data_IF_679593379639
#
_entry.id   IF_679593379639
#
_cell.length_a   1.000
_cell.length_b   1.000
_cell.length_c   1.000
_cell.angle_alpha   90.00
_cell.angle_beta   90.00
_cell.angle_gamma   90.00
#
_symmetry.space_group_name_H-M   'P 1'
#
loop_
_entity.id
_entity.type
_entity.pdbx_description
1 polymer ?
#
# COMPACT_ATOMS: atom_id res chain seq x y z
N UNK A 1 14.98 -14.66 -13.10
CA UNK A 1 14.03 -13.73 -12.49
C UNK A 1 14.15 -12.37 -14.07
N UNK A 2 12.56 -12.03 -13.61
CA UNK A 2 12.99 -10.51 -14.50
C UNK A 2 13.55 -9.87 -14.17
N UNK A 3 14.29 -8.88 -14.92
CA UNK A 3 14.96 -7.65 -14.15
C UNK A 3 14.15 -6.46 -14.33
N UNK A 4 14.97 -5.76 -13.44
CA UNK A 4 13.81 -4.21 -13.63
C UNK A 4 14.31 -3.40 -14.97
N UNK A 5 13.68 -2.58 -15.41
CA UNK A 5 13.83 -1.64 -16.66
C UNK A 5 14.80 -0.87 -16.41
N UNK A 6 15.43 0.06 -15.00
CA UNK A 6 16.78 0.60 -14.67
C UNK A 6 17.97 -0.01 -15.03
N UNK A 7 17.87 -1.61 -14.95
CA UNK A 7 18.72 -2.12 -15.45
C UNK A 7 19.06 -2.73 -16.55
N UNK A 8 17.72 -3.23 -16.94
CA UNK A 8 17.78 -3.52 -18.32
C UNK A 8 18.11 -2.34 -19.28
N UNK A 9 17.77 -1.05 -19.02
CA UNK A 9 17.88 -0.31 -20.02
C UNK A 9 19.02 0.55 -19.80
N UNK A 10 19.76 0.31 -18.41
CA UNK A 10 20.58 1.47 -18.42
C UNK A 10 21.01 2.92 -18.38
N UNK A 11 21.79 3.46 -18.98
CA UNK A 11 21.81 5.04 -18.92
C UNK A 11 20.58 5.16 -20.02
N UNK A 12 20.05 4.56 -21.02
CA UNK A 12 18.84 4.77 -21.42
C UNK A 12 17.48 5.59 -20.67
N UNK A 13 17.14 4.48 -19.94
CA UNK A 13 16.17 4.44 -18.89
C UNK A 13 16.61 5.82 -17.71
N UNK A 14 17.90 6.48 -17.41
CA UNK A 14 17.92 7.37 -16.72
C UNK A 14 17.58 8.95 -17.81
N UNK A 15 18.26 8.46 -18.98
CA UNK A 15 18.07 9.81 -19.37
C UNK A 15 16.52 10.13 -19.69
N UNK A 16 15.78 9.07 -20.53
CA UNK A 16 14.28 8.93 -20.59
C UNK A 16 13.50 9.52 -19.28
N UNK A 17 13.80 9.01 -17.98
CA UNK A 17 13.08 9.36 -17.12
C UNK A 17 13.46 11.11 -16.41
N UNK A 18 14.78 11.61 -17.19
CA UNK A 18 14.73 12.81 -16.53
C UNK A 18 14.90 13.79 -17.93
N UNK A 19 14.53 13.43 -19.22
CA UNK A 19 14.04 14.16 -20.34
C UNK A 19 12.14 14.71 -20.27
N UNK A 20 11.52 14.06 -19.18
CA UNK A 20 10.15 14.72 -19.35
C UNK A 20 9.36 14.71 -19.93
N UNK A 21 9.58 12.99 -21.08
CA UNK A 21 8.86 12.46 -22.07
C UNK A 21 7.88 12.12 -21.58
N UNK A 22 7.16 11.62 -20.61
CA UNK A 22 6.11 11.27 -19.78
C UNK A 22 5.85 12.22 -18.91
N UNK A 23 4.60 12.47 -18.51
CA UNK A 23 4.18 13.52 -17.45
C UNK A 23 3.85 11.98 -16.15
N UNK A 24 4.74 11.42 -16.12
CA UNK A 24 4.28 10.08 -14.82
C UNK A 24 5.47 9.18 -15.26
N UNK A 25 6.27 8.88 -14.11
CA UNK A 25 7.34 8.58 -14.29
C UNK A 25 7.37 6.75 -14.55
N UNK A 26 5.96 6.36 -13.88
CA UNK A 26 5.88 4.72 -14.54
C UNK A 26 5.59 4.63 -15.60
N UNK A 27 5.15 5.92 -16.67
CA UNK A 27 4.96 4.81 -18.19
C UNK A 27 5.91 4.53 -18.36
N UNK A 28 7.25 5.12 -18.53
CA UNK A 28 8.58 4.17 -19.09
C UNK A 28 8.96 2.80 -18.67
N UNK A 29 8.65 2.62 -17.03
CA UNK A 29 8.77 1.13 -16.63
C UNK A 29 7.78 0.48 -16.99
N UNK A 30 6.69 0.75 -17.98
CA UNK A 30 5.52 -0.45 -18.27
C UNK A 30 5.63 -0.16 -19.45
N UNK A 31 6.71 0.29 -20.86
CA UNK A 31 6.78 -0.20 -21.83
C UNK A 31 6.94 -1.52 -22.37
N UNK A 32 6.57 -1.86 -23.52
CA UNK A 32 6.90 -3.04 -24.07
C UNK A 32 7.69 -2.66 -25.56
N UNK A 33 8.87 -3.23 -25.74
CA UNK A 33 9.50 -3.52 -27.06
C UNK A 33 8.60 -3.57 -27.67
N UNK A 34 8.74 -3.04 -28.63
CA UNK A 34 8.38 -3.34 -30.44
C UNK A 34 8.71 -4.83 -30.82
N UNK A 35 10.00 -4.33 -31.59
CA UNK A 35 10.36 -5.79 -32.47
C UNK A 35 12.09 -5.95 -32.10
N UNK A 36 12.53 -4.77 -31.49
CA UNK A 36 13.78 -5.24 -30.99
C UNK A 36 14.08 -5.77 -29.32
N UNK A 37 14.93 -6.71 -29.29
CA UNK A 37 15.68 -7.03 -27.60
C UNK A 37 16.07 -5.88 -27.01
N UNK A 38 16.21 -5.54 -25.15
CA UNK A 38 16.12 -4.58 -25.16
C UNK A 38 17.83 -4.29 -24.97
N UNK A 39 18.66 -5.21 -25.46
CA UNK A 39 19.82 -4.88 -26.00
C UNK A 39 20.41 -4.21 -27.07
N UNK A 40 19.59 -5.10 -27.99
CA UNK A 40 19.43 -4.28 -29.54
C UNK A 40 18.66 -2.85 -29.27
N UNK A 41 18.01 -2.27 -28.64
CA UNK A 41 17.89 -0.77 -28.48
C UNK A 41 18.66 -0.11 -27.74
N UNK A 42 18.93 -0.53 -26.89
CA UNK A 42 20.43 0.10 -25.61
C UNK A 42 21.70 0.63 -27.02
N UNK A 43 22.19 -0.67 -27.73
CA UNK A 43 22.76 -0.54 -28.51
C UNK A 43 22.57 0.53 -29.83
N UNK A 44 21.47 0.26 -30.09
CA UNK A 44 20.75 1.52 -31.17
C UNK A 44 21.07 2.61 -30.29
N UNK A 45 20.70 2.72 -29.18
CA UNK A 45 20.49 4.54 -28.46
C UNK A 45 21.98 4.55 -28.71
N UNK A 46 22.77 3.90 -27.86
CA UNK A 46 24.43 4.29 -27.98
C UNK A 46 24.79 4.92 -29.25
N UNK A 47 24.49 4.21 -30.28
CA UNK A 47 24.92 4.53 -31.75
C UNK A 47 24.15 5.70 -32.29
N UNK A 48 22.86 6.11 -32.09
CA UNK A 48 22.36 7.21 -32.36
C UNK A 48 22.07 8.56 -31.82
N UNK A 49 22.37 8.55 -30.39
CA UNK A 49 22.69 9.44 -29.52
C UNK A 49 23.49 10.76 -29.79
N UNK A 50 24.59 10.41 -30.53
CA UNK A 50 25.86 11.22 -30.83
C UNK A 50 25.90 12.29 -31.86
N UNK A 51 24.60 11.55 -32.88
CA UNK A 51 24.12 12.43 -33.74
C UNK A 51 23.35 13.60 -33.84
N UNK A 52 23.75 14.86 -34.51
CA UNK A 52 23.09 15.74 -34.03
C UNK A 52 21.53 15.94 -34.75
N UNK A 53 21.19 15.09 -35.23
CA UNK A 53 19.75 15.10 -35.40
C UNK A 53 18.92 13.83 -34.28
N UNK A 54 19.76 13.15 -33.54
CA UNK A 54 19.33 12.57 -32.48
C UNK A 54 18.32 13.19 -31.78
N UNK A 55 16.59 12.78 -32.04
CA UNK A 55 15.65 12.93 -30.86
C UNK A 55 14.88 11.94 -30.37
N UNK A 56 15.48 12.21 -28.77
CA UNK A 56 15.04 11.06 -27.69
C UNK A 56 13.72 10.90 -27.83
N UNK A 57 12.30 11.54 -27.49
CA UNK A 57 11.10 11.46 -27.70
C UNK A 57 10.70 10.56 -29.14
N UNK A 58 11.31 10.72 -30.13
CA UNK A 58 10.83 10.19 -31.45
C UNK A 58 11.66 8.78 -31.26
N UNK A 59 12.50 8.37 -30.40
CA UNK A 59 13.77 7.53 -30.32
C UNK A 59 12.63 6.08 -29.70
N UNK A 60 12.04 7.04 -28.55
CA UNK A 60 11.36 6.12 -27.40
C UNK A 60 9.75 5.86 -27.89
N UNK A 61 9.25 6.52 -28.90
CA UNK A 61 7.69 6.00 -29.59
C UNK A 61 7.86 5.07 -30.55
N UNK A 62 9.48 5.30 -30.89
CA UNK A 62 9.20 4.02 -32.17
C UNK A 62 9.90 3.07 -31.78
N UNK A 63 10.56 2.71 -31.07
CA UNK A 63 11.20 1.48 -30.20
C UNK A 63 10.09 0.78 -28.89
N UNK A 64 9.27 1.89 -28.59
CA UNK A 64 8.03 0.80 -27.39
C UNK A 64 6.74 1.63 -27.64
N UNK A 65 6.22 0.07 -27.17
CA UNK A 65 4.81 0.22 -27.23
C UNK A 65 4.12 1.11 -25.71
N UNK A 66 3.90 2.43 -25.95
CA UNK A 66 3.42 3.09 -24.66
C UNK A 66 2.38 2.29 -23.97
N UNK A 67 2.04 2.06 -22.74
CA UNK A 67 0.78 1.50 -22.35
C UNK A 67 0.08 2.16 -21.80
N UNK A 68 -1.23 1.70 -22.26
CA UNK A 68 -3.02 2.48 -22.15
C UNK A 68 -3.08 2.19 -20.92
N UNK A 69 -3.99 3.45 -20.43
CA UNK A 69 -4.71 3.66 -19.09
C UNK A 69 -6.10 3.55 -19.42
N UNK A 70 -6.78 2.75 -19.12
CA UNK A 70 -8.28 2.37 -19.35
C UNK A 70 -8.86 2.72 -18.33
N UNK A 71 -9.90 4.15 -19.00
CA UNK A 71 -10.66 4.95 -18.28
C UNK A 71 -12.29 3.84 -18.32
N UNK A 72 -12.43 3.71 -16.76
CA UNK A 72 -13.46 3.68 -16.22
C UNK A 72 -14.91 4.38 -16.82
N UNK A 73 -15.41 4.35 -17.47
CA UNK A 73 -16.62 5.47 -17.75
C UNK A 73 -17.73 5.30 -16.72
N UNK A 74 -18.10 7.11 -16.45
CA UNK A 74 -18.80 7.17 -15.18
C UNK A 74 -20.31 6.55 -15.09
N UNK A 75 -20.84 6.25 -14.08
CA UNK A 75 -21.85 5.42 -13.97
C UNK A 75 -22.71 6.30 -12.84
N UNK A 76 -23.42 6.44 -13.35
CA UNK A 76 -24.56 7.40 -11.89
C UNK A 76 -26.03 6.57 -12.00
N UNK A 77 -26.45 6.16 -12.76
CA UNK A 77 -27.83 5.10 -13.14
C UNK A 77 -27.90 3.72 -12.37
N UNK A 78 -27.16 3.69 -11.38
CA UNK A 78 -27.31 2.22 -10.53
C UNK A 78 -26.88 3.00 -8.66
N UNK A 79 -27.40 1.94 -8.06
CA UNK A 79 -26.55 2.16 -6.70
C UNK A 79 -24.73 1.40 -6.72
N UNK A 80 -24.61 2.18 -5.53
CA UNK A 80 -22.33 1.63 -5.41
C UNK A 80 -22.21 -0.10 -5.72
N UNK A 81 -23.84 -0.51 -4.75
CA UNK A 81 -23.29 -2.31 -4.80
C UNK A 81 -23.41 -2.67 -6.27
N UNK A 82 -24.07 -2.24 -6.99
CA UNK A 82 -24.08 -2.57 -8.40
C UNK A 82 -23.41 -2.20 -9.54
N UNK A 83 -22.55 -1.31 -8.99
CA UNK A 83 -21.84 -0.17 -9.75
C UNK A 83 -20.06 -1.63 -10.00
N UNK A 84 -20.16 -1.63 -8.25
CA UNK A 84 -18.90 -2.74 -7.80
C UNK A 84 -19.01 -3.94 -8.47
N UNK A 85 -20.08 -4.57 -8.39
CA UNK A 85 -20.62 -5.93 -9.06
C UNK A 85 -20.50 -6.07 -10.64
N UNK A 86 -20.41 -5.03 -10.96
CA UNK A 86 -19.81 -4.10 -12.80
C UNK A 86 -18.67 -4.52 -13.11
N UNK A 87 -17.90 -3.54 -11.91
CA UNK A 87 -16.60 -3.45 -11.72
C UNK A 87 -15.35 -4.51 -11.55
N UNK A 88 -16.07 -5.26 -11.00
CA UNK A 88 -15.03 -6.35 -11.04
C UNK A 88 -14.51 -7.20 -11.78
N UNK A 89 -15.48 -7.51 -13.18
CA UNK A 89 -14.58 -8.06 -14.44
C UNK A 89 -13.94 -6.86 -15.33
N UNK A 90 -14.26 -5.54 -15.08
CA UNK A 90 -13.87 -4.85 -15.48
C UNK A 90 -11.96 -4.20 -15.00
N UNK A 91 -12.00 -4.44 -13.55
CA UNK A 91 -10.79 -4.58 -13.11
C UNK A 91 -10.06 -5.85 -12.99
N UNK A 92 -10.33 -7.07 -13.30
CA UNK A 92 -10.03 -8.29 -13.57
C UNK A 92 -9.31 -8.05 -14.61
N UNK A 93 -8.12 -8.33 -14.92
CA UNK A 93 -6.65 -8.53 -15.64
C UNK A 93 -6.20 -10.46 -15.97
N UNK A 94 -6.01 -10.97 -16.90
CA UNK A 94 -5.19 -12.36 -17.40
C UNK A 94 -4.21 -11.78 -18.08
N UNK A 95 -3.44 -12.40 -17.73
CA UNK A 95 -1.79 -12.05 -18.16
C UNK A 95 -1.87 -12.65 -19.55
N UNK A 96 -1.45 -12.40 -20.64
CA UNK A 96 -0.86 -12.96 -21.96
C UNK A 96 0.76 -12.98 -21.80
N UNK A 97 1.19 -13.77 -21.94
CA UNK A 97 2.87 -13.84 -22.26
C UNK A 97 3.15 -12.44 -23.42
N UNK A 98 3.77 -11.32 -22.35
CA UNK A 98 4.39 -10.06 -22.92
C UNK A 98 6.19 -10.52 -23.19
N UNK A 99 6.69 -10.45 -24.29
CA UNK A 99 8.20 -10.45 -24.23
C UNK A 99 9.09 -8.83 -23.53
N UNK A 100 9.83 -9.07 -22.82
CA UNK A 100 10.35 -8.08 -21.60
C UNK A 100 9.56 -7.09 -21.15
N UNK A 101 8.47 -7.48 -21.17
CA UNK A 101 7.69 -6.82 -19.81
C UNK A 101 8.03 -6.68 -18.44
N UNK A 102 7.78 -5.48 -17.92
CA UNK A 102 8.36 -5.64 -16.61
C UNK A 102 7.22 -6.65 -15.46
N UNK A 103 6.03 -7.04 -15.96
CA UNK A 103 4.56 -7.49 -15.55
C UNK A 103 5.27 -9.05 -15.62
N UNK A 104 5.01 -9.09 -13.74
CA UNK A 104 6.00 -10.65 -13.83
C UNK A 104 4.23 -11.90 -14.02
N UNK A 105 4.58 -12.32 -14.80
CA UNK A 105 3.52 -13.44 -15.16
C UNK A 105 3.14 -13.85 -13.54
N UNK A 106 1.68 -14.73 -13.76
CA UNK A 106 1.03 -15.33 -12.63
C UNK A 106 0.34 -16.55 -13.14
N UNK A 107 -0.39 -17.21 -12.86
CA UNK A 107 -1.19 -18.41 -13.62
C UNK A 107 -2.15 -17.97 -13.51
N UNK A 108 -3.08 -17.35 -12.75
CA UNK A 108 -4.77 -16.80 -12.89
C UNK A 108 -4.78 -15.59 -12.51
N UNK A 109 -5.89 -15.27 -13.24
CA UNK A 109 -6.80 -14.03 -13.28
C UNK A 109 -6.51 -13.34 -11.87
N UNK A 110 -6.47 -12.16 -12.16
CA UNK A 110 -6.35 -10.63 -10.71
C UNK A 110 -6.78 -9.49 -10.87
N UNK A 111 -7.57 -8.72 -10.06
CA UNK A 111 -7.79 -7.68 -9.94
C UNK A 111 -7.07 -6.70 -9.58
N UNK A 112 -6.88 -5.32 -10.49
CA UNK A 112 -6.29 -4.85 -10.13
C UNK A 112 -6.54 -3.03 -9.61
N UNK A 113 -6.30 -2.41 -8.53
CA UNK A 113 -7.03 -1.00 -7.97
C UNK A 113 -7.56 -0.36 -8.79
N UNK A 114 -7.29 -0.09 -9.84
CA UNK A 114 -7.57 0.95 -11.14
C UNK A 114 -7.11 1.84 -11.32
N UNK A 115 -7.27 2.38 -12.28
CA UNK A 115 -6.39 3.98 -13.22
C UNK A 115 -4.93 3.54 -13.34
N UNK A 116 -3.73 3.85 -13.37
CA UNK A 116 -2.68 3.88 -13.21
C UNK A 116 -1.75 2.78 -12.61
N UNK A 117 -3.02 2.03 -11.65
CA UNK A 117 -2.14 0.96 -11.21
C UNK A 117 -2.81 -0.47 -12.04
N UNK A 118 -1.82 -0.76 -13.15
CA UNK A 118 -1.92 -1.85 -14.22
C UNK A 118 -1.41 -3.40 -13.70
N UNK A 119 -1.17 -2.99 -12.37
CA UNK A 119 -0.63 -4.80 -11.45
C UNK A 119 -1.53 -4.87 -10.17
N UNK A 120 -1.50 -6.11 -9.89
CA UNK A 120 -2.47 -6.26 -8.61
C UNK A 120 -1.33 -5.97 -7.32
N UNK A 121 -1.57 -4.70 -6.55
CA UNK A 121 -1.23 -4.47 -4.98
C UNK A 121 -1.34 -5.77 -3.78
N UNK A 122 -0.49 -5.68 -2.91
CA UNK A 122 -0.50 -7.08 -1.81
C UNK A 122 -1.69 -6.64 -0.83
N UNK A 123 -1.23 -5.35 -0.03
CA UNK A 123 -2.46 -5.05 1.11
C UNK A 123 -3.61 -4.55 0.47
N UNK A 124 -3.91 -3.78 -0.77
CA UNK A 124 -5.02 -3.42 -1.46
C UNK A 124 -5.95 -4.77 -2.09
N UNK A 125 -5.36 -5.90 -2.07
CA UNK A 125 -6.17 -7.10 -2.61
C UNK A 125 -6.91 -7.83 -0.97
N UNK A 126 -6.35 -7.07 0.29
CA UNK A 126 -7.04 -7.77 0.75
C UNK A 126 -8.54 -7.19 0.87
N UNK A 127 -8.40 -6.07 1.34
CA UNK A 127 -9.50 -4.64 1.42
C UNK A 127 -10.23 -5.28 0.08
N UNK A 128 -9.72 -5.12 -0.87
CA UNK A 128 -10.43 -5.94 -2.29
C UNK A 128 -11.53 -7.22 -2.05
N UNK A 129 -10.06 -8.49 -1.48
CA UNK A 129 -11.42 -9.80 -1.55
C UNK A 129 -12.30 -9.51 -0.07
N UNK A 130 -12.25 -8.32 0.52
CA UNK A 130 -13.33 -8.61 1.83
C UNK A 130 -14.79 -8.35 0.82
N UNK A 131 -14.67 -7.34 -0.34
CA UNK A 131 -15.51 -6.80 -1.28
C UNK A 131 -15.87 -8.16 -2.35
N UNK A 132 -15.03 -9.28 -2.55
CA UNK A 132 -15.51 -10.32 -3.67
C UNK A 132 -16.05 -11.08 -2.72
N UNK A 133 -15.61 -11.04 -1.65
CA UNK A 133 -16.56 -12.62 -0.63
C UNK A 133 -18.09 -12.00 -0.29
N UNK A 134 -18.58 -10.85 -0.39
CA UNK A 134 -19.55 -10.15 -0.33
C UNK A 134 -20.47 -10.20 -1.42
N UNK A 135 -19.42 -10.08 -2.59
CA UNK A 135 -20.39 -10.41 -3.67
C UNK A 135 -20.45 -11.89 -4.30
N UNK A 136 -19.85 -12.57 -3.51
CA UNK A 136 -19.66 -14.69 -3.87
C UNK A 136 -19.01 -14.35 -5.04
N UNK A 137 -18.02 -13.70 -5.29
CA UNK A 137 -17.02 -13.95 -6.66
C UNK A 137 -15.86 -14.92 -5.53
N UNK A 138 -16.42 -15.82 -5.12
CA UNK A 138 -15.27 -16.62 -4.20
C UNK A 138 -13.93 -17.32 -5.14
N UNK A 139 -14.20 -17.86 -6.19
CA UNK A 139 -13.29 -18.19 -7.38
C UNK A 139 -12.26 -17.23 -7.46
N UNK A 140 -12.49 -15.85 -7.78
CA UNK A 140 -11.53 -15.21 -8.10
C UNK A 140 -10.52 -14.72 -6.87
N UNK A 141 -11.09 -14.33 -5.55
CA UNK A 141 -10.75 -14.42 -4.41
C UNK A 141 -9.44 -15.65 -3.94
N UNK A 142 -9.87 -16.78 -4.66
CA UNK A 142 -8.85 -17.75 -4.63
C UNK A 142 -8.31 -17.82 -5.69
N UNK A 143 -8.34 -17.58 -6.66
CA UNK A 143 -7.11 -17.33 -7.97
C UNK A 143 -5.97 -16.17 -7.50
N UNK A 144 -6.86 -15.21 -6.52
CA UNK A 144 -5.90 -14.00 -6.18
C UNK A 144 -5.10 -14.58 -4.74
N UNK A 145 -5.22 -15.45 -3.99
CA UNK A 145 -4.49 -16.16 -3.00
C UNK A 145 -3.67 -17.31 -3.52
N UNK A 146 -3.59 -18.02 -4.66
CA UNK A 146 -3.15 -18.69 -5.13
C UNK A 146 -2.05 -17.73 -6.14
N UNK A 147 -2.28 -16.39 -6.81
CA UNK A 147 -1.00 -15.93 -7.05
C UNK A 147 -0.01 -15.19 -6.50
N UNK A 148 -0.44 -14.99 -5.36
CA UNK A 148 0.42 -14.48 -4.20
C UNK A 148 1.30 -15.79 -3.39
N UNK A 149 0.44 -17.04 -3.52
CA UNK A 149 1.47 -18.29 -2.90
C UNK A 149 2.54 -18.58 -4.11
N UNK A 150 1.98 -18.56 -5.24
CA UNK A 150 2.75 -18.71 -6.48
C UNK A 150 4.01 -17.59 -6.58
N UNK A 151 3.85 -16.38 -6.08
CA UNK A 151 5.02 -15.58 -6.11
C UNK A 151 5.74 -15.76 -4.88
N UNK A 152 5.63 -16.12 -3.76
CA UNK A 152 5.86 -16.47 -2.42
C UNK A 152 7.09 -17.76 -3.04
N UNK A 153 6.45 -18.91 -3.62
CA UNK A 153 7.16 -19.96 -3.90
C UNK A 153 8.67 -19.89 -4.90
N UNK A 154 8.14 -18.92 -5.81
CA UNK A 154 8.85 -18.70 -7.10
C UNK A 154 9.63 -17.20 -6.57
N UNK A 155 9.98 -16.60 -5.81
CA UNK A 155 10.34 -15.09 -5.47
C UNK A 155 10.95 -15.41 -3.85
N UNK A 156 10.13 -15.99 -3.45
CA UNK A 156 10.34 -15.95 -1.74
C UNK A 156 9.26 -14.96 -1.07
N UNK A 157 8.74 -13.88 -1.40
CA UNK A 157 7.93 -13.52 -0.76
C UNK A 157 7.00 -12.40 -1.92
N UNK A 158 6.14 -11.92 -1.53
CA UNK A 158 4.87 -11.45 -2.48
C UNK A 158 5.66 -9.97 -2.47
N UNK A 159 6.35 -9.32 -3.65
CA UNK A 159 6.65 -7.98 -4.13
C UNK A 159 5.64 -6.66 -3.75
N UNK A 160 5.46 -6.01 -3.93
CA UNK A 160 4.47 -4.49 -3.37
C UNK A 160 3.24 -4.36 -4.89
N UNK A 161 3.87 -5.00 -5.60
CA UNK A 161 2.98 -5.54 -7.01
C UNK A 161 3.94 -6.42 -8.11
N UNK A 162 2.97 -6.95 -8.67
CA UNK A 162 3.67 -8.46 -9.80
C UNK A 162 4.21 -7.72 -10.94
N UNK A 163 5.43 -6.46 -10.56
CA UNK A 163 6.12 -5.72 -11.57
C UNK A 163 7.48 -6.40 -10.96
N UNK A 164 8.48 -6.29 -11.94
CA UNK A 164 10.54 -6.43 -11.82
C UNK A 164 10.83 -5.64 -11.24
N UNK A 165 10.49 -4.50 -11.06
CA UNK A 165 10.59 -2.99 -10.18
C UNK A 165 10.43 -3.20 -8.86
N UNK A 166 9.56 -4.27 -8.56
CA UNK A 166 8.84 -4.12 -7.04
C UNK A 166 9.24 -5.52 -6.36
N UNK A 167 10.65 -6.35 -7.24
CA UNK A 167 11.00 -7.60 -6.51
C UNK A 167 11.42 -7.31 -5.25
N UNK A 168 12.42 -6.37 -5.38
CA UNK A 168 13.43 -5.95 -3.89
C UNK A 168 12.18 -5.53 -2.86
N UNK A 169 10.82 -5.46 -2.95
CA UNK A 169 9.85 -4.30 -2.71
C UNK A 169 9.11 -5.74 -2.12
N UNK A 170 8.10 -5.38 -0.49
CA UNK A 170 7.30 -6.37 -0.09
C UNK A 170 5.52 -5.13 -0.09
N UNK A 171 5.13 -5.38 0.70
CA UNK A 171 3.94 -4.26 0.71
C UNK A 171 3.45 -4.87 2.55
N UNK A 172 2.61 -4.30 3.08
CA UNK A 172 2.26 -4.65 4.61
C UNK A 172 1.59 -6.17 4.40
N UNK A 173 2.17 -7.60 5.22
CA UNK A 173 1.90 -8.67 5.04
C UNK A 173 0.55 -9.33 5.83
N UNK A 174 -0.02 -8.77 4.53
CA UNK A 174 -1.43 -9.19 4.54
C UNK A 174 -1.79 -10.68 4.05
N UNK A 175 -0.98 -11.74 3.77
CA UNK A 175 -1.63 -13.04 3.32
C UNK A 175 -1.77 -13.82 4.35
N UNK A 176 -1.57 -13.97 5.58
CA UNK A 176 -2.40 -14.66 6.78
C UNK A 176 -3.50 -13.50 7.03
N UNK A 177 -3.77 -12.69 6.37
CA UNK A 177 -5.26 -12.28 6.75
C UNK A 177 -6.23 -12.67 5.65
N UNK A 178 -5.44 -12.50 4.63
CA UNK A 178 -6.41 -13.10 3.49
C UNK A 178 -6.39 -14.77 3.42
N UNK A 179 -5.86 -15.54 3.55
CA UNK A 179 -5.63 -17.07 3.87
C UNK A 179 -6.72 -17.28 4.94
N UNK A 180 -6.68 -16.40 6.06
CA UNK A 180 -7.97 -16.14 7.13
C UNK A 180 -9.36 -16.00 6.88
N UNK A 181 -9.46 -15.13 6.10
CA UNK A 181 -10.69 -14.52 5.31
C UNK A 181 -11.16 -15.50 4.63
N UNK A 182 -10.36 -16.27 3.48
CA UNK A 182 -11.06 -17.70 3.47
C UNK A 182 -10.83 -18.99 3.66
N UNK A 183 -10.76 -19.33 4.93
CA UNK A 183 -10.70 -20.54 5.65
C UNK A 183 -9.69 -20.94 5.48
N UNK A 184 -8.28 -20.99 4.48
CA UNK A 184 -7.35 -22.05 4.08
C UNK A 184 -5.59 -21.53 4.62
N UNK A 185 -6.06 -20.92 5.86
CA UNK A 185 -4.69 -21.10 6.76
C UNK A 185 -4.21 -22.33 6.66
N UNK A 186 -4.54 -23.98 6.69
CA UNK A 186 -3.76 -25.00 6.66
C UNK A 186 -3.26 -25.03 5.42
N UNK A 187 -4.29 -25.09 4.58
CA UNK A 187 -3.23 -25.20 2.93
C UNK A 187 -2.39 -24.21 2.68
N UNK A 188 -2.15 -23.16 2.87
CA UNK A 188 -1.10 -22.20 2.46
C UNK A 188 -0.24 -22.53 3.89
N UNK A 189 0.13 -23.26 4.83
CA UNK A 189 0.61 -22.77 5.89
C UNK A 189 2.37 -22.90 5.48
N UNK A 190 2.87 -23.64 4.81
CA UNK A 190 4.04 -23.58 3.66
C UNK A 190 4.51 -22.31 3.59
N UNK A 191 3.62 -21.61 2.71
CA UNK A 191 3.71 -20.18 2.26
C UNK A 191 3.75 -19.16 3.03
N UNK A 192 2.98 -19.15 4.23
CA UNK A 192 3.21 -18.43 4.87
C UNK A 192 4.54 -18.59 6.12
N UNK A 193 5.00 -19.39 5.91
CA UNK A 193 6.36 -19.54 6.93
C UNK A 193 6.87 -19.30 6.13
N UNK A 194 7.45 -19.20 4.23
CA UNK A 194 8.45 -18.71 3.60
C UNK A 194 8.19 -17.40 3.83
N UNK A 195 6.92 -16.71 3.69
CA UNK A 195 6.53 -15.07 3.90
C UNK A 195 7.04 -14.70 5.21
N UNK A 196 7.02 -15.68 6.32
CA UNK A 196 7.27 -15.12 7.69
C UNK A 196 9.35 -15.25 7.78
N UNK A 197 10.10 -16.03 7.31
CA UNK A 197 11.42 -15.91 7.00
C UNK A 197 11.89 -15.27 6.51
N UNK A 198 11.34 -14.37 5.26
CA UNK A 198 11.33 -13.23 4.14
C UNK A 198 11.54 -12.12 5.42
N UNK A 199 10.51 -11.63 6.25
CA UNK A 199 10.76 -10.59 7.01
C UNK A 199 11.31 -11.29 7.96
N UNK A 200 11.64 -11.63 8.51
CA UNK A 200 12.43 -11.95 9.78
C UNK A 200 14.19 -11.50 9.59
N UNK A 201 14.34 -12.38 8.65
CA UNK A 201 15.37 -12.59 7.27
C UNK A 201 15.90 -10.90 7.29
N UNK A 202 14.88 -10.45 6.58
CA UNK A 202 15.64 -8.95 5.43
C UNK A 202 14.52 -8.10 6.11
N UNK A 203 14.05 -8.29 7.10
CA UNK A 203 13.80 -6.57 7.68
C UNK A 203 13.45 -6.28 8.87
N UNK A 204 14.50 -7.55 10.15
CA UNK A 204 14.05 -7.64 11.66
C UNK A 204 15.34 -7.08 11.99
N UNK A 205 14.79 -6.20 13.20
CA UNK A 205 15.92 -5.42 13.91
C UNK A 205 16.43 -5.88 15.34
N UNK A 206 17.29 -6.22 15.70
CA UNK A 206 17.14 -6.60 17.03
C UNK A 206 18.38 -5.45 18.10
N UNK A 207 17.36 -4.97 19.03
CA UNK A 207 16.98 -3.71 20.03
C UNK A 207 18.64 -4.54 20.53
N UNK A 208 18.97 -3.13 21.58
CA UNK A 208 20.30 -3.52 22.21
C UNK A 208 19.65 -4.01 23.52
N UNK A 209 18.74 -5.16 24.04
CA UNK A 209 17.77 -5.91 24.79
C UNK A 209 17.44 -6.84 24.55
N UNK A 210 17.84 -7.36 23.66
CA UNK A 210 18.16 -8.36 22.30
C UNK A 210 16.21 -8.78 21.94
N UNK A 211 16.01 -7.83 22.12
CA UNK A 211 14.31 -8.12 21.63
C UNK A 211 14.19 -7.63 19.81
N UNK A 212 13.38 -8.43 19.29
CA UNK A 212 13.24 -8.57 17.81
C UNK A 212 11.84 -7.68 17.33
N UNK A 213 11.96 -6.56 16.04
CA UNK A 213 10.95 -6.05 15.58
C UNK A 213 11.23 -5.47 14.51
N UNK A 214 10.08 -5.55 13.57
CA UNK A 214 10.61 -5.53 12.15
C UNK A 214 10.28 -4.17 11.65
N UNK A 215 11.34 -3.56 10.82
CA UNK A 215 10.82 -2.39 9.69
C UNK A 215 10.73 -2.61 8.47
N UNK A 216 9.91 -1.63 7.91
CA UNK A 216 9.89 -1.55 5.95
C UNK A 216 11.47 -0.90 5.94
N UNK A 217 11.97 -1.79 5.02
CA UNK A 217 13.47 -1.42 4.53
C UNK A 217 13.67 -2.15 3.15
N UNK A 218 13.88 -1.62 2.16
CA UNK A 218 14.52 -2.47 0.99
C UNK A 218 15.88 -1.90 0.61
N UNK A 219 16.36 -3.21 0.24
CA UNK A 219 17.95 -3.16 -0.04
C UNK A 219 18.22 -2.53 -1.44
N UNK A 220 17.75 -0.95 -1.95
CA UNK A 220 17.68 -0.78 -3.70
C UNK A 220 19.39 -0.39 -3.55
N UNK A 221 20.48 -0.70 -2.79
CA UNK A 221 21.81 0.24 -3.11
C UNK A 221 21.76 1.48 -2.93
N UNK A 222 21.01 2.15 -2.42
CA UNK A 222 21.01 3.44 -2.28
C UNK A 222 20.26 4.62 -3.88
N UNK A 223 19.60 4.13 -4.38
CA UNK A 223 19.48 4.45 -6.04
C UNK A 223 17.57 4.82 -5.72
N UNK A 224 17.36 5.78 -6.33
CA UNK A 224 15.65 6.46 -7.09
C UNK A 224 14.88 5.00 -7.19
N UNK A 225 13.55 5.14 -6.98
CA UNK A 225 12.74 4.03 -7.19
C UNK A 225 12.63 4.21 -8.64
N UNK A 226 12.47 3.31 -9.89
CA UNK A 226 12.37 3.15 -10.91
C UNK A 226 11.33 3.88 -11.40
N UNK A 227 9.87 3.86 -10.68
CA UNK A 227 8.55 3.88 -10.97
C UNK A 227 8.31 5.36 -10.52
N UNK A 228 9.30 5.90 -10.22
CA UNK A 228 9.57 7.56 -9.69
C UNK A 228 10.85 8.27 -9.77
N UNK A 229 11.64 7.71 -10.45
CA UNK A 229 13.08 8.02 -10.66
C UNK A 229 12.97 9.83 -10.19
N UNK A 230 12.51 10.29 -11.37
CA UNK A 230 12.35 12.21 -11.29
C UNK A 230 12.50 12.22 -9.91
N UNK A 231 11.12 12.23 -9.49
CA UNK A 231 10.19 12.17 -7.80
C UNK A 231 11.91 12.45 -6.49
N UNK A 232 12.35 10.61 -7.13
CA UNK A 232 13.29 10.41 -6.03
C UNK A 232 14.50 11.38 -6.02
N UNK A 233 14.98 11.36 -7.12
CA UNK A 233 15.97 12.58 -7.49
C UNK A 233 15.97 13.34 -6.93
N UNK A 234 14.55 14.38 -7.48
CA UNK A 234 14.50 15.88 -6.75
C UNK A 234 14.56 15.73 -5.39
N UNK A 235 14.08 15.01 -4.68
CA UNK A 235 13.55 14.67 -3.17
C UNK A 235 15.11 14.54 -2.32
N UNK A 236 16.03 13.63 -3.19
CA UNK A 236 17.15 13.46 -2.67
C UNK A 236 18.20 14.95 -2.89
N UNK A 237 18.45 15.34 -4.04
CA UNK A 237 19.03 16.84 -4.03
C UNK A 237 18.54 18.29 -2.79
N UNK A 238 17.37 17.72 -2.10
CA UNK A 238 16.92 18.34 -1.01
C UNK A 238 17.15 18.02 0.05
N UNK A 239 18.02 16.86 0.18
CA UNK A 239 17.79 16.42 1.48
C UNK A 239 19.59 16.13 2.00
N UNK A 240 19.36 16.38 3.10
CA UNK A 240 20.90 15.92 3.98
C UNK A 240 20.87 14.78 4.19
N UNK A 241 19.80 14.11 4.28
CA UNK A 241 20.06 12.26 4.11
C UNK A 241 20.74 11.57 3.75
N UNK A 242 22.13 10.94 4.13
CA UNK A 242 22.76 10.49 3.00
C UNK A 242 21.87 8.67 2.44
N UNK A 243 20.54 8.13 3.30
CA UNK A 243 19.87 6.98 3.23
C UNK A 243 18.23 7.19 2.82
N UNK A 244 18.49 8.44 2.14
CA UNK A 244 16.90 9.41 1.89
C UNK A 244 16.44 8.27 0.47
N UNK A 245 17.17 7.70 -0.31
CA UNK A 245 16.62 6.87 -1.22
C UNK A 245 15.92 5.62 -0.48
N UNK A 246 16.93 5.13 0.26
CA UNK A 246 16.22 4.03 1.29
C UNK A 246 14.92 3.95 1.93
N UNK A 247 14.83 5.32 2.68
CA UNK A 247 13.62 5.91 3.18
C UNK A 247 12.46 6.13 2.60
N UNK A 248 12.56 6.79 1.22
CA UNK A 248 11.75 6.93 0.18
C UNK A 248 11.30 5.17 -0.30
N UNK A 249 12.15 4.32 -0.86
CA UNK A 249 11.67 3.01 -1.01
C UNK A 249 10.90 2.38 -0.13
N UNK A 250 11.20 2.43 1.66
CA UNK A 250 10.72 2.21 2.26
C UNK A 250 9.60 2.26 2.67
N UNK A 251 9.09 3.82 2.18
CA UNK A 251 7.45 4.06 1.82
C UNK A 251 6.94 3.76 1.27
N UNK A 252 7.48 3.42 0.20
CA UNK A 252 6.67 2.59 -0.53
C UNK A 252 6.51 0.83 -0.44
N UNK A 253 6.97 0.20 -0.08
CA UNK A 253 7.41 -0.84 1.26
C UNK A 253 6.00 -0.83 1.98
N UNK A 254 5.83 0.29 3.15
CA UNK A 254 4.83 0.62 3.97
C UNK A 254 3.14 0.71 3.44
N UNK A 255 3.47 1.02 1.88
CA UNK A 255 2.05 1.45 1.48
C UNK A 255 1.31 2.95 1.83
N UNK A 256 2.62 3.87 2.60
CA UNK A 256 2.32 5.18 2.95
C UNK A 256 2.94 5.66 2.72
N UNK A 257 3.26 5.50 1.15
CA UNK A 257 4.37 6.53 0.58
C UNK A 257 3.51 7.99 -0.16
N UNK A 258 3.40 8.87 0.68
CA UNK A 258 4.21 9.32 1.33
C UNK A 258 3.37 10.42 2.91
N UNK A 259 3.84 10.25 4.19
CA UNK A 259 2.91 10.50 5.31
C UNK A 259 4.29 10.99 5.87
N UNK A 260 3.81 12.63 6.75
CA UNK A 260 4.52 13.16 7.99
C UNK A 260 5.03 11.84 8.93
N UNK A 261 3.81 10.88 8.87
CA UNK A 261 4.50 9.84 9.99
C UNK A 261 5.96 8.85 9.96
N UNK A 262 6.98 9.31 8.73
CA UNK A 262 7.92 9.03 8.46
C UNK A 262 8.92 10.38 8.89
N UNK A 263 8.84 11.35 8.03
CA UNK A 263 9.14 12.75 7.75
C UNK A 263 9.96 13.31 9.25
N UNK A 264 10.62 13.95 9.54
CA UNK A 264 11.42 14.43 11.19
C UNK A 264 10.79 16.20 11.21
N UNK A 265 10.65 16.73 9.90
CA UNK A 265 9.58 17.57 9.52
C UNK A 265 8.16 17.38 9.00
N UNK A 266 6.92 17.34 9.08
CA UNK A 266 6.27 16.76 8.78
C UNK A 266 5.21 17.77 7.67
N UNK A 267 6.27 18.72 6.84
CA UNK A 267 6.33 19.19 5.96
C UNK A 267 7.08 19.33 4.99
N UNK A 268 8.23 18.50 4.89
CA UNK A 268 9.61 18.23 4.23
C UNK A 268 9.66 16.80 3.89
N UNK A 269 9.31 16.23 3.04
CA UNK A 269 9.98 15.10 2.32
C UNK A 269 10.94 14.77 2.87
N UNK A 270 12.20 15.31 2.23
CA UNK A 270 13.37 15.17 2.09
C UNK A 270 14.37 15.43 3.62
N UNK A 271 12.92 15.23 4.82
CA UNK A 271 13.13 14.43 6.18
C UNK A 271 12.58 13.51 6.27
N UNK A 272 12.56 12.49 5.38
CA UNK A 272 11.94 11.53 5.88
C UNK A 272 13.23 10.24 6.33
N UNK A 273 12.46 9.32 7.10
CA UNK A 273 13.61 8.34 7.74
C UNK A 273 12.69 7.04 8.49
N UNK A 274 12.26 6.67 7.23
CA UNK A 274 11.21 5.40 7.28
C UNK A 274 12.23 3.85 7.70
N UNK A 275 13.37 3.98 7.52
CA UNK A 275 14.41 3.10 7.95
C UNK A 275 15.05 3.25 9.25
N UNK A 276 14.71 4.06 10.24
CA UNK A 276 14.52 4.63 11.61
C UNK A 276 13.41 4.17 12.32
N UNK A 277 12.42 3.94 11.63
CA UNK A 277 11.07 3.34 12.33
C UNK A 277 10.99 2.16 12.46
N UNK A 278 10.36 1.50 13.72
CA UNK A 278 9.60 0.48 13.97
C UNK A 278 8.12 0.69 13.51
N UNK A 279 7.30 0.49 13.09
CA UNK A 279 6.08 0.56 12.63
C UNK A 279 4.68 -0.37 13.53
N UNK A 280 3.82 0.29 14.41
CA UNK A 280 3.34 -0.38 14.77
C UNK A 280 2.61 -1.23 14.52
N UNK A 281 2.00 -0.82 13.26
CA UNK A 281 1.01 -2.36 12.12
C UNK A 281 1.72 -3.24 11.61
N UNK A 282 3.04 -2.73 11.14
CA UNK A 282 3.93 -3.92 10.45
C UNK A 282 4.17 -5.15 11.24
N UNK A 283 4.68 -4.58 12.57
CA UNK A 283 4.71 -5.64 13.86
C UNK A 283 3.72 -6.41 14.31
N UNK A 284 2.21 -5.39 14.37
CA UNK A 284 0.73 -6.19 14.34
C UNK A 284 0.40 -7.11 13.67
N UNK A 285 1.19 -7.09 12.54
CA UNK A 285 0.42 -8.14 11.26
C UNK A 285 1.24 -9.43 11.43
N UNK A 286 2.69 -8.80 11.48
CA UNK A 286 3.80 -9.92 12.08
C UNK A 286 3.50 -11.09 13.27
N UNK A 287 2.73 -10.23 14.42
CA UNK A 287 2.36 -11.12 15.22
C UNK A 287 0.68 -12.30 14.74
N UNK A 288 -0.18 -11.47 13.91
CA UNK A 288 -0.68 -12.25 13.57
C UNK A 288 -0.54 -13.13 12.44
N UNK A 289 0.41 -13.15 11.73
CA UNK A 289 1.44 -13.93 10.88
C UNK A 289 1.24 -14.90 11.67
N UNK A 290 2.21 -14.43 12.93
CA UNK A 290 2.74 -15.94 14.35
C UNK A 290 2.25 -16.58 14.62
N UNK A 291 0.97 -16.32 14.95
CA UNK A 291 -0.14 -17.08 15.48
C UNK A 291 -0.77 -17.67 14.36
N UNK A 292 -1.08 -17.28 12.76
CA UNK A 292 -1.09 -18.23 11.54
C UNK A 292 -0.21 -19.25 11.60
N UNK A 293 0.43 -19.66 11.89
CA UNK A 293 1.57 -20.32 11.79
C UNK A 293 2.08 -20.89 12.73
N UNK A 294 1.19 -20.97 13.87
CA UNK A 294 1.49 -21.92 15.06
C UNK A 294 2.74 -20.84 15.88
N UNK A 295 3.46 -19.86 15.77
CA UNK A 295 4.71 -19.66 16.17
C UNK A 295 4.29 -18.87 17.36
N UNK A 296 3.80 -19.55 18.37
CA UNK A 296 2.97 -19.09 20.12
C UNK A 296 3.60 -18.55 20.61
N UNK A 297 4.99 -18.99 20.71
CA UNK A 297 5.65 -18.33 21.61
C UNK A 297 6.35 -16.92 21.21
N UNK A 298 7.06 -16.76 19.89
CA UNK A 298 7.67 -15.60 18.92
C UNK A 298 6.25 -14.56 19.10
N UNK A 299 4.59 -14.90 18.30
CA UNK A 299 4.06 -14.40 19.01
C UNK A 299 4.23 -13.55 20.20
N UNK A 300 3.95 -14.22 21.99
CA UNK A 300 3.78 -13.62 22.97
C UNK A 300 5.05 -12.79 23.10
N UNK A 301 6.27 -12.91 22.23
CA UNK A 301 7.39 -12.27 22.78
C UNK A 301 7.52 -10.60 21.75
N UNK A 302 6.87 -10.67 20.64
CA UNK A 302 6.16 -9.85 20.02
C UNK A 302 5.48 -8.88 20.56
N UNK A 303 3.85 -9.97 20.94
CA UNK A 303 3.33 -9.06 21.68
C UNK A 303 3.89 -7.98 22.48
N UNK A 304 4.68 -8.77 23.69
CA UNK A 304 5.67 -8.19 24.51
C UNK A 304 6.10 -6.72 24.15
N UNK A 305 6.89 -6.68 23.18
CA UNK A 305 7.59 -5.76 22.16
C UNK A 305 6.69 -4.72 22.06
N UNK A 306 5.63 -4.62 21.50
CA UNK A 306 4.51 -3.92 21.17
C UNK A 306 4.44 -3.29 22.00
N UNK A 307 3.72 -3.75 23.01
CA UNK A 307 3.38 -3.28 24.36
C UNK A 307 4.40 -2.18 25.07
N UNK A 308 5.90 -2.72 25.40
CA UNK A 308 7.12 -2.14 25.89
C UNK A 308 7.11 -0.93 24.78
N UNK A 309 7.44 -1.62 23.52
CA UNK A 309 8.02 0.09 22.51
C UNK A 309 6.77 1.00 22.01
N UNK A 310 5.65 0.45 21.79
CA UNK A 310 4.56 1.51 21.30
C UNK A 310 3.61 1.86 21.79
N UNK A 311 3.26 1.28 23.00
CA UNK A 311 2.33 2.39 23.97
C UNK A 311 3.15 3.23 24.51
N UNK A 312 2.02 4.20 24.39
CA UNK A 312 2.35 5.58 25.52
C UNK A 312 1.27 5.72 26.04
N UNK A 313 1.91 5.82 27.57
CA UNK A 313 1.25 6.17 28.47
C UNK A 313 0.75 7.95 28.37
N UNK A 314 1.97 8.55 28.09
CA UNK A 314 1.25 9.95 27.84
C UNK A 314 0.43 10.40 27.50
N UNK A 315 0.39 9.83 25.84
CA UNK A 315 -0.35 9.89 24.93
C UNK A 315 -1.69 9.01 24.99
N UNK A 316 -1.67 8.42 25.87
CA UNK A 316 -2.56 7.00 25.82
C UNK A 316 -3.47 6.39 24.39
N UNK A 317 -1.90 6.14 23.53
CA UNK A 317 -2.28 5.68 22.06
C UNK A 317 -1.08 4.93 21.88
N UNK A 318 -1.36 3.91 20.56
CA UNK A 318 0.10 3.21 20.13
C UNK A 318 0.70 3.86 19.12
N UNK A 319 2.00 4.33 19.27
CA UNK A 319 2.65 5.31 17.96
C UNK A 319 4.10 4.04 17.73
N UNK A 320 4.57 4.64 16.54
CA UNK A 320 5.77 3.72 16.08
C UNK A 320 6.64 4.15 16.85
N UNK A 321 8.15 3.41 16.71
CA UNK A 321 9.26 3.29 18.01
C UNK A 321 10.46 3.91 17.15
N UNK A 322 11.07 4.80 17.07
CA UNK A 322 12.31 5.33 16.30
C UNK A 322 13.58 4.79 17.32
N UNK A 323 14.25 3.47 16.76
CA UNK A 323 15.52 2.79 17.45
C UNK A 323 16.31 3.54 17.57
N UNK A 324 16.13 4.38 16.35
CA UNK A 324 18.02 5.03 16.35
C UNK A 324 17.91 5.74 17.59
N UNK A 325 16.78 7.18 17.82
CA UNK A 325 17.19 8.26 18.49
C UNK A 325 16.78 7.33 20.39
N UNK A 326 15.58 5.94 19.99
CA UNK A 326 15.02 5.45 21.32
C UNK A 326 14.42 6.05 22.23
N UNK A 327 13.06 6.58 20.91
CA UNK A 327 12.35 7.40 21.70
C UNK A 327 11.16 6.79 20.98
N UNK A 328 9.65 7.21 21.22
CA UNK A 328 8.54 6.51 20.47
C UNK A 328 8.20 8.08 19.54
N UNK A 329 8.05 7.59 18.35
CA UNK A 329 8.17 9.22 17.58
C UNK A 329 6.85 10.01 17.85
N UNK A 330 5.54 9.65 18.78
CA UNK A 330 4.93 10.74 18.98
C UNK A 330 4.33 10.84 18.13
N UNK A 331 3.71 10.92 17.11
CA UNK A 331 2.99 10.65 16.09
C UNK A 331 1.41 9.85 16.60
N UNK A 332 0.63 10.20 16.21
CA UNK A 332 -1.07 10.08 16.49
C UNK A 332 -1.50 9.79 14.73
N UNK A 333 -1.48 8.43 14.81
CA UNK A 333 -1.66 8.05 13.31
C UNK A 333 -2.68 6.96 13.26
N UNK A 334 -3.63 6.58 12.78
CA UNK A 334 -4.62 5.40 11.92
C UNK A 334 -4.11 3.93 12.39
N UNK A 335 -2.44 3.87 12.13
CA UNK A 335 -1.96 2.72 12.46
C UNK A 335 -1.87 2.40 13.86
N UNK A 336 -1.96 2.72 14.99
CA UNK A 336 -2.25 3.17 16.38
C UNK A 336 -3.57 1.93 16.36
N UNK A 337 -4.32 1.87 15.36
CA UNK A 337 -5.54 0.85 15.81
C UNK A 337 -5.42 -0.41 15.65
N UNK A 338 -4.02 -0.44 14.88
CA UNK A 338 -3.57 -2.25 14.57
C UNK A 338 -3.54 -3.21 15.84
N UNK A 339 -2.92 -3.19 16.87
CA UNK A 339 -2.99 -3.58 18.25
C UNK A 339 -4.33 -3.33 19.03
N UNK A 340 -5.57 -2.81 18.41
CA UNK A 340 -6.74 -2.86 18.68
C UNK A 340 -7.41 -4.39 17.63
N UNK A 341 -6.98 -3.87 16.20
CA UNK A 341 -7.77 -4.95 15.59
C UNK A 341 -7.12 -6.39 15.47
N UNK A 342 -5.93 -6.60 15.64
CA UNK A 342 -5.34 -7.75 15.99
C UNK A 342 -5.02 -8.18 17.39
N UNK A 343 -6.24 -7.51 18.08
CA UNK A 343 -6.12 -8.40 19.87
C UNK A 343 -4.57 -8.05 20.61
N UNK A 344 -3.78 -7.48 20.37
CA UNK A 344 -2.40 -7.21 20.94
C UNK A 344 -2.59 -6.08 22.08
N UNK A 345 -3.69 -5.45 21.82
CA UNK A 345 -4.10 -4.20 23.24
C UNK A 345 -4.81 -4.50 24.63
N UNK A 346 -4.69 -4.24 25.36
CA UNK A 346 -5.46 -4.61 26.30
C UNK A 346 -6.70 -4.04 26.18
N UNK A 347 -7.86 -4.26 26.97
CA UNK A 347 -9.18 -3.80 27.11
C UNK A 347 -8.71 -2.45 27.12
N UNK A 348 -8.15 -1.73 28.64
CA UNK A 348 -7.88 -0.20 28.84
C UNK A 348 -7.40 0.67 28.05
N UNK A 349 -6.10 -0.41 27.56
CA UNK A 349 -5.80 0.52 26.33
C UNK A 349 -6.66 0.83 24.65
N UNK A 350 -7.23 -0.07 24.63
CA UNK A 350 -8.11 -0.31 23.55
C UNK A 350 -9.41 0.78 23.70
N UNK A 351 -10.03 0.88 24.77
CA UNK A 351 -10.73 1.97 25.48
C UNK A 351 -10.12 3.24 25.20
N UNK A 352 -9.06 3.52 25.77
CA UNK A 352 -8.30 4.74 25.66
C UNK A 352 -7.92 5.23 24.50
N UNK A 353 -7.86 4.64 23.59
CA UNK A 353 -7.43 5.01 22.23
C UNK A 353 -8.75 5.18 21.33
N UNK A 354 -10.08 4.00 21.69
CA UNK A 354 -10.83 4.88 20.92
C UNK A 354 -11.51 6.29 20.88
N UNK A 355 -11.37 6.68 22.55
CA UNK A 355 -11.43 7.61 22.71
C UNK A 355 -10.84 9.20 22.11
N UNK A 356 -9.34 8.54 22.13
CA UNK A 356 -8.60 9.61 21.47
C UNK A 356 -8.97 9.24 19.53
N UNK A 357 -9.59 8.71 18.88
CA UNK A 357 -10.36 8.66 17.52
C UNK A 357 -11.38 9.43 17.60
N UNK A 358 -12.53 9.15 18.83
CA UNK A 358 -13.48 9.95 18.87
C UNK A 358 -13.63 11.36 19.01
N UNK A 359 -12.29 11.94 19.74
CA UNK A 359 -11.87 13.43 19.94
C UNK A 359 -11.03 13.80 19.28
N UNK A 360 -10.03 13.44 18.33
CA UNK A 360 -8.59 13.79 16.84
C UNK A 360 -9.21 13.76 15.82
N UNK A 361 -9.67 12.35 15.45
CA UNK A 361 -9.70 12.16 14.27
C UNK A 361 -11.11 11.67 13.31
N UNK A 362 -12.17 12.08 14.16
CA UNK A 362 -13.54 11.78 13.46
C UNK A 362 -13.90 12.85 12.93
N UNK A 363 -14.21 12.62 11.59
CA UNK A 363 -14.56 14.28 10.93
C UNK A 363 -15.61 13.60 10.37
N UNK A 364 -16.37 14.91 9.78
CA UNK A 364 -17.96 14.40 8.77
C UNK A 364 -17.81 13.63 7.69
N UNK A 365 -17.04 13.33 6.98
CA UNK A 365 -16.96 12.09 6.36
C UNK A 365 -16.33 11.01 6.72
N UNK A 366 -15.86 10.77 7.88
CA UNK A 366 -14.65 9.50 8.18
C UNK A 366 -13.29 10.00 9.59
N UNK A 367 -12.44 9.25 9.39
CA UNK A 367 -11.55 9.52 9.67
C UNK A 367 -10.12 10.01 9.25
N UNK A 368 -9.65 10.62 9.76
CA UNK A 368 -8.31 11.82 8.80
C UNK A 368 -7.04 10.41 8.99
N UNK A 369 -6.24 10.24 8.34
CA UNK A 369 -5.11 9.41 8.73
C UNK A 369 -3.81 9.95 9.56
N UNK A 370 -3.68 11.09 9.64
CA UNK A 370 -2.88 11.41 11.00
C UNK A 370 -3.27 13.05 11.44
N UNK A 371 -2.45 13.21 12.21
CA UNK A 371 -3.47 14.89 12.63
C UNK A 371 -2.50 16.03 12.02
N UNK A 372 -1.43 15.62 11.12
CA UNK A 372 -0.71 16.85 10.49
C UNK A 372 -1.52 17.83 9.32
N UNK A 373 -1.69 18.66 9.81
CA UNK A 373 -2.73 19.67 9.23
C UNK A 373 -2.22 20.46 7.77
N UNK A 374 -0.53 20.19 8.60
CA UNK A 374 0.39 20.95 7.25
C UNK A 374 0.98 20.73 6.29
N UNK A 375 0.83 18.74 6.26
CA UNK A 375 1.36 18.05 5.58
C UNK A 375 0.47 18.25 4.03
N UNK A 376 1.66 18.42 3.24
CA UNK A 376 0.82 18.21 1.90
C UNK A 376 1.07 16.40 1.06
N UNK A 377 1.74 15.93 1.92
CA UNK A 377 1.18 14.05 1.70
C UNK A 377 -0.53 13.49 1.38
N UNK A 378 0.09 12.18 0.99
CA UNK A 378 -1.45 11.87 1.02
C UNK A 378 -1.86 10.93 1.51
N UNK A 379 -1.01 10.37 2.61
CA UNK A 379 -1.46 9.73 3.63
C UNK A 379 -1.84 10.65 5.23
N UNK A 380 -1.71 11.31 4.94
CA UNK A 380 -2.24 12.39 5.95
C UNK A 380 -3.67 13.47 5.97
N UNK A 381 -3.82 14.13 7.21
CA UNK A 381 -5.01 15.13 7.19
C UNK A 381 -4.94 16.13 5.54
N UNK A 382 -5.86 16.20 5.20
CA UNK A 382 -7.65 16.27 5.13
C UNK A 382 -7.49 14.33 5.35
N UNK A 383 -6.86 13.47 3.84
CA UNK A 383 -7.32 12.62 3.57
C UNK A 383 -7.79 11.19 4.94
N UNK A 384 -9.05 10.57 4.12
CA UNK A 384 -9.49 9.21 4.85
C UNK A 384 -9.21 8.01 3.77
N UNK A 385 -8.14 7.01 3.96
CA UNK A 385 -8.04 5.85 3.10
C UNK A 385 -8.88 4.80 3.58
N UNK A 386 -9.59 3.97 2.52
CA UNK A 386 -10.80 2.67 2.94
C UNK A 386 -10.18 2.02 4.01
N UNK A 387 -8.38 1.17 3.76
CA UNK A 387 -8.45 0.15 4.66
C UNK A 387 -8.13 0.75 6.34
N UNK A 388 -7.80 1.88 6.18
CA UNK A 388 -7.85 2.31 7.77
C UNK A 388 -8.55 2.83 8.29
N UNK A 389 -10.34 3.44 7.66
CA UNK A 389 -11.69 3.25 7.92
C UNK A 389 -12.09 2.03 8.37
N UNK A 390 -11.77 0.84 7.58
CA UNK A 390 -12.21 -0.37 8.09
C UNK A 390 -10.98 -0.40 9.09
N UNK A 391 -10.05 -0.45 9.03
CA UNK A 391 -9.26 -0.97 11.04
C UNK A 391 -9.68 -0.35 11.97
N UNK A 392 -10.05 0.87 11.78
CA UNK A 392 -10.57 1.65 12.67
C UNK A 392 -12.16 1.37 13.13
N UNK A 393 -12.95 0.71 12.55
CA UNK A 393 -14.08 0.09 12.19
C UNK A 393 -14.23 -0.92 13.17
N UNK A 394 -13.65 -1.94 12.66
CA UNK A 394 -13.20 -2.98 13.26
C UNK A 394 -12.63 -3.35 14.36
N UNK A 395 -11.70 -2.64 14.72
CA UNK A 395 -10.91 -2.41 16.02
C UNK A 395 -12.37 -1.84 17.35
N UNK A 396 -13.22 -0.73 16.77
CA UNK A 396 -14.07 -0.06 17.94
C UNK A 396 -15.63 -1.23 18.12
N UNK A 397 -15.67 -1.98 16.95
CA UNK A 397 -16.49 -3.87 17.53
C UNK A 397 -15.85 -4.65 18.10
N UNK A 398 -14.29 -4.83 18.17
CA UNK A 398 -13.92 -5.15 19.13
C UNK A 398 -13.95 -4.58 20.58
N UNK A 399 -14.35 -3.52 20.80
CA UNK A 399 -14.15 -2.89 21.85
C UNK A 399 -15.14 -2.52 22.31
N UNK A 400 -15.78 -3.52 23.82
CA UNK A 400 -16.89 -2.82 24.57
C UNK A 400 -17.28 -1.69 24.83
N UNK A 401 -18.47 -1.03 24.68
CA UNK A 401 -19.19 -0.03 24.76
C UNK A 401 -18.71 1.13 23.47
N UNK A 402 -18.18 1.12 22.55
CA UNK A 402 -17.91 1.96 21.02
C UNK A 402 -18.60 1.03 19.96
N UNK A 403 -19.29 0.38 19.97
CA UNK A 403 -20.29 -0.02 18.92
C UNK A 403 -21.07 0.95 18.27
N UNK A 404 -21.14 2.12 18.77
CA UNK A 404 -21.90 3.58 18.78
C UNK A 404 -20.78 3.97 18.25
N UNK A 405 -19.94 4.35 18.18
CA UNK A 405 -18.69 4.99 17.74
C UNK A 405 -18.26 4.43 15.87
N UNK A 406 -18.57 3.38 16.67
CA UNK A 406 -18.31 2.14 15.10
C UNK A 406 -18.81 2.31 14.10
N UNK A 407 -20.39 2.51 14.24
CA UNK A 407 -21.38 3.11 13.92
C UNK A 407 -21.50 4.13 13.09
N UNK A 408 -20.94 5.01 14.05
CA UNK A 408 -20.95 6.42 13.40
C UNK A 408 -19.91 6.51 12.78
N UNK A 409 -18.51 6.24 12.69
CA UNK A 409 -17.73 5.89 11.47
C UNK A 409 -17.96 5.36 9.85
N UNK A 410 -18.43 4.21 10.13
CA UNK A 410 -19.15 3.73 9.52
C UNK A 410 -19.98 4.45 8.28
N UNK A 411 -21.17 4.75 8.96
CA UNK A 411 -22.14 6.33 8.43
C UNK A 411 -21.43 7.10 7.76
N UNK A 412 -20.49 7.87 8.47
CA UNK A 412 -19.64 8.99 7.80
C UNK A 412 -19.20 8.41 6.39
N UNK A 413 -18.31 7.83 6.81
CA UNK A 413 -17.53 7.13 5.14
C UNK A 413 -17.99 6.86 4.28
N UNK A 414 -19.23 5.91 4.20
CA UNK A 414 -20.17 5.46 3.73
C UNK A 414 -21.43 6.79 3.05
N UNK A 415 -21.91 7.88 3.37
CA UNK A 415 -22.68 8.60 3.00
C UNK A 415 -21.20 9.92 2.37
N UNK A 416 -20.02 9.78 2.58
CA UNK A 416 -19.08 10.40 1.97
C UNK A 416 -18.65 9.56 0.28
N UNK A 417 -18.91 8.31 0.38
CA UNK A 417 -18.46 7.41 -0.70
C UNK A 417 -19.80 7.65 -1.45
N UNK A 418 -21.00 7.95 -1.09
CA UNK A 418 -22.45 7.64 -1.76
C UNK A 418 -22.28 9.13 -2.54
N UNK A 419 -22.42 10.18 -1.42
CA UNK A 419 -22.28 11.72 -1.99
C UNK A 419 -21.75 12.10 -3.36
N UNK A 420 -19.88 11.49 -3.08
CA UNK A 420 -19.11 11.56 -4.10
C UNK A 420 -19.56 10.42 -5.66
N UNK A 421 -20.07 9.61 -5.20
CA UNK A 421 -20.21 8.59 -6.40
C UNK A 421 -21.70 9.05 -6.98
N UNK A 422 -23.10 9.59 -6.07
CA UNK A 422 -23.68 10.31 -7.11
C UNK A 422 -22.95 11.52 -7.66
N UNK A 423 -22.34 12.11 -7.05
CA UNK A 423 -21.84 13.31 -7.98
C UNK A 423 -20.82 13.07 -9.27
N UNK A 424 -19.76 12.12 -8.99
CA UNK A 424 -19.37 11.76 -10.04
C UNK A 424 -19.30 10.63 -10.82
N UNK A 425 -20.49 9.34 -10.32
CA UNK A 425 -20.21 8.14 -10.80
C UNK A 425 -19.37 7.38 -10.69
N UNK A 426 -18.58 7.48 -9.70
CA UNK A 426 -17.00 7.03 -10.06
C UNK A 426 -16.70 6.63 -8.19
N UNK A 427 -15.83 5.38 -7.63
CA UNK A 427 -15.36 5.51 -6.17
C UNK A 427 -14.02 5.75 -6.81
N UNK A 428 -13.62 6.70 -5.37
CA UNK A 428 -12.01 7.01 -5.53
C UNK A 428 -10.95 6.10 -4.61
N UNK A 429 -9.94 6.65 -4.63
CA UNK A 429 -8.67 5.79 -4.36
C UNK A 429 -8.54 6.31 -2.42
N UNK A 430 -8.74 7.66 -2.38
CA UNK A 430 -9.07 8.25 -1.24
C UNK A 430 -9.91 9.77 -1.22
N UNK A 431 -10.40 10.21 0.04
CA UNK A 431 -11.34 11.00 0.34
C UNK A 431 -10.82 12.22 1.22
N UNK A 432 -11.07 13.46 0.77
CA UNK A 432 -11.01 14.43 2.09
C UNK A 432 -12.02 14.30 3.18
N UNK A 433 -12.03 14.10 4.18
CA UNK A 433 -12.74 13.58 5.08
C UNK A 433 -13.45 14.70 6.36
N UNK A 434 -12.61 15.54 5.90
CA UNK A 434 -12.93 17.13 6.70
C UNK A 434 -13.78 18.17 6.04
N UNK A 435 -13.48 18.25 4.71
CA UNK A 435 -14.47 18.78 3.58
C UNK A 435 -14.99 17.90 2.80
N UNK A 436 -15.79 17.69 3.07
CA UNK A 436 -17.04 16.37 2.57
C UNK A 436 -17.19 16.95 0.62
N UNK A 437 -17.17 18.27 0.65
CA UNK A 437 -17.32 18.53 -0.61
C UNK A 437 -16.30 19.21 -1.68
N UNK A 438 -15.22 19.20 -1.48
CA UNK A 438 -13.68 19.13 -1.97
C UNK A 438 -13.27 17.35 -2.33
N UNK A 439 -12.57 17.63 -3.34
CA UNK A 439 -12.13 16.36 -3.90
C UNK A 439 -10.63 16.36 -3.38
N UNK A 440 -9.99 14.95 -2.64
CA UNK A 440 -9.04 14.27 -1.82
C UNK A 440 -7.90 15.14 -3.21
N UNK A 441 -6.45 15.18 -2.49
CA UNK A 441 -5.44 15.61 -3.57
C UNK A 441 -4.45 15.04 -2.59
N UNK A 442 -2.79 15.57 -2.57
CA UNK A 442 -1.95 15.83 -2.25
C UNK A 442 -0.65 14.29 -2.62
N UNK A 443 0.39 14.23 -2.17
CA UNK A 443 1.19 12.87 -2.53
C UNK A 443 1.52 13.39 -4.33
N UNK A 444 2.57 12.38 -4.38
CA UNK A 444 3.30 12.65 -6.27
C UNK A 444 2.38 12.33 -7.40
N UNK A 445 0.91 12.10 -7.01
CA UNK A 445 -0.07 11.84 -8.30
C UNK A 445 -1.00 11.95 -8.06
N UNK A 446 -2.10 12.46 -9.36
CA UNK A 446 -3.48 12.77 -9.68
C UNK A 446 -4.13 11.32 -8.87
N UNK A 447 -5.45 11.66 -8.05
CA UNK A 447 -5.88 10.91 -7.72
C UNK A 447 -6.63 10.03 -8.67
N UNK A 448 -6.74 8.68 -8.31
CA UNK A 448 -7.32 7.46 -8.85
C UNK A 448 -8.78 6.80 -8.67
N UNK A 449 -9.54 6.51 -9.49
CA UNK A 449 -10.72 6.07 -9.82
C UNK A 449 -10.71 4.36 -10.05
N UNK A 450 -11.89 3.90 -9.63
CA UNK A 450 -11.97 2.12 -9.77
C UNK A 450 -12.60 2.09 -7.99
N UNK A 451 -12.39 1.72 -6.92
CA UNK A 451 -10.68 1.81 -6.66
C UNK A 451 -10.99 0.27 -5.47
N UNK A 452 -10.22 -0.23 -6.06
CA UNK A 452 -10.30 -2.06 -5.42
C UNK A 452 -11.25 -1.64 -3.51
N UNK A 453 -10.10 -1.60 -3.16
CA UNK A 453 -10.11 -1.38 -1.79
C UNK A 453 -10.91 -0.68 -1.37
N UNK A 454 -12.00 0.33 -1.80
CA UNK A 454 -12.78 1.14 -1.36
C UNK A 454 -14.41 0.75 -1.50
N UNK A 455 -14.43 0.18 -2.70
CA UNK A 455 -15.57 -1.00 -3.37
C UNK A 455 -15.51 -1.96 -2.46
N UNK A 456 -14.53 -2.70 -1.98
CA UNK A 456 -13.89 -3.78 -0.98
C UNK A 456 -14.53 -3.21 0.41
N UNK A 457 -14.17 -2.43 1.19
CA UNK A 457 -14.27 -1.91 2.20
C UNK A 457 -15.88 -1.51 2.49
N UNK A 458 -16.71 -0.70 1.02
CA UNK A 458 -17.88 -0.10 1.48
C UNK A 458 -18.97 -1.24 1.07
N UNK A 459 -18.80 -2.73 0.69
CA UNK A 459 -19.66 -3.62 0.29
C UNK A 459 -19.50 -4.70 1.64
N UNK A 460 -18.37 -4.68 2.39
CA UNK A 460 -17.93 -5.26 3.52
C UNK A 460 -18.46 -4.84 5.07
N UNK A 461 -18.74 -3.38 4.67
CA UNK A 461 -19.72 -1.96 5.42
C UNK A 461 -21.21 -2.38 5.51
N UNK A 462 -21.31 -2.55 3.85
CA UNK A 462 -22.88 -2.17 3.82
C UNK A 462 -23.74 -3.95 4.12
N UNK A 463 -22.54 -5.13 4.13
CA UNK A 463 -23.73 -6.44 4.24
C UNK A 463 -22.96 -6.44 6.02
N UNK A 464 -22.35 -5.57 6.31
CA UNK A 464 -21.83 -6.17 7.91
C UNK A 464 -23.06 -5.93 8.97
N UNK A 465 -23.64 -7.25 9.90
CA UNK A 465 -24.71 -7.27 10.15
C UNK A 465 -24.42 -7.14 11.92
N UNK A 466 -23.14 -6.86 12.30
CA UNK A 466 -22.68 -7.00 13.58
C UNK A 466 -23.17 -5.58 14.13
N UNK A 467 -24.17 -4.73 13.52
CA UNK A 467 -24.30 -3.64 14.19
C UNK A 467 -25.86 -3.39 14.59
N UNK A 468 -26.64 -4.71 13.66
CA UNK A 468 -27.88 -4.60 13.71
C UNK A 468 -28.41 -5.61 14.79
N UNK A 469 -27.74 -6.17 15.68
CA UNK A 469 -28.12 -7.05 16.42
C UNK A 469 -27.38 -5.67 17.96
#
# INVERSE_FOLDING_TARGET
>A
MAQSPDEIYEELFEVVQLSHIFSDSKTFCDVIPRELSPNEILEKYRQEKIKSTFDLSSFVFNHFIIPNTTSIANETRCTIEEYCHRLWPLLTRRITHENYSSLIEVPYPFIVPGGRFREFYYWDTYFSMLGLVRSKEIELANHMLENFAFLIRTIGHIPGGNRSYYISQSQPPFFSLMVELLGQTEKYKNELEIEYEFWMTTRAVTLNDGTVLNRYYVGTGNKPRPEAFLEDTETAHKSNNTNIYFDLTATGECGWDFSSRWMEDETDLSTTITTNILPVDLNCLLYHLELAIGKITEAERRRQAIQKYMWSDDLQFFTDYNYIKKEPTNRLTLAGLFPLWLNVATLDQAKHAAGKIESLFLYDGGLVTTLAKHSTQQWDYPNGWAPLQYVAYRSLLKTPGYETLARIIRQRWMNLNERVFNETGKMMEKYDVVNISKPAGGGEYEVQDGFGWTNGVYLEMLHDQRLER
#
